data_IF_620104669692
#
_entry.id   IF_620104669692
#
_cell.length_a   1.000
_cell.length_b   1.000
_cell.length_c   1.000
_cell.angle_alpha   90.00
_cell.angle_beta   90.00
_cell.angle_gamma   90.00
#
_symmetry.space_group_name_H-M   'P 1'
#
loop_
_entity.id
_entity.type
_entity.pdbx_description
1 polymer ?
#
# COMPACT_ATOMS: atom_id res chain seq x y z
N UNK A 1 -0.66 22.66 -11.47
CA UNK A 1 -2.68 22.84 -12.11
C UNK A 1 -3.08 22.93 -10.68
N UNK A 2 -3.33 23.97 -10.01
CA UNK A 2 -4.12 23.81 -8.62
C UNK A 2 -5.59 23.81 -8.43
N UNK A 3 -6.16 22.34 -8.06
CA UNK A 3 -7.54 21.76 -8.08
C UNK A 3 -8.51 22.90 -7.29
N UNK A 4 -9.05 23.48 -8.00
CA UNK A 4 -10.25 24.54 -6.80
C UNK A 4 -11.65 23.67 -6.37
N UNK A 5 -11.34 22.91 -5.69
CA UNK A 5 -12.65 21.62 -5.83
C UNK A 5 -13.36 21.66 -4.63
N UNK A 6 -12.27 21.86 -3.56
CA UNK A 6 -12.72 21.29 -1.73
C UNK A 6 -13.82 22.25 -1.53
N UNK A 7 -13.83 23.73 -1.60
CA UNK A 7 -15.30 24.31 -1.07
C UNK A 7 -16.26 23.98 -1.40
N UNK A 8 -16.49 23.61 -2.40
CA UNK A 8 -18.39 23.24 -3.25
C UNK A 8 -18.60 22.58 -2.66
N UNK A 9 -18.07 21.19 -2.54
CA UNK A 9 -18.84 20.19 -2.14
C UNK A 9 -19.70 19.95 -0.10
N UNK A 10 -18.65 20.94 0.64
CA UNK A 10 -18.96 22.21 1.72
C UNK A 10 -20.35 22.39 1.76
N UNK A 11 -20.97 23.30 0.40
CA UNK A 11 -22.02 24.10 0.30
C UNK A 11 -23.09 22.95 -0.14
N UNK A 12 -22.63 22.51 -1.10
CA UNK A 12 -24.04 21.14 -0.99
C UNK A 12 -24.48 20.53 0.03
N UNK A 13 -23.58 20.19 1.48
CA UNK A 13 -24.24 19.53 2.34
C UNK A 13 -25.27 20.58 3.41
N UNK A 14 -25.35 22.10 3.16
CA UNK A 14 -25.93 23.28 3.49
C UNK A 14 -27.22 23.03 3.11
N UNK A 15 -28.04 22.72 2.27
CA UNK A 15 -29.72 23.19 2.18
C UNK A 15 -30.30 22.62 2.71
N UNK A 16 -31.33 23.80 3.43
CA UNK A 16 -32.12 23.98 4.22
C UNK A 16 -33.66 22.77 4.37
N UNK A 17 -33.88 21.97 5.42
CA UNK A 17 -35.08 21.42 5.41
C UNK A 17 -35.85 22.57 5.50
N UNK A 18 -36.67 23.06 4.46
CA UNK A 18 -38.11 23.51 4.85
C UNK A 18 -39.39 22.41 5.10
N UNK A 19 -39.46 22.93 6.59
CA UNK A 19 -40.83 22.55 6.63
C UNK A 19 -42.00 22.44 6.03
N UNK A 20 -42.76 21.76 4.98
CA UNK A 20 -43.99 21.94 4.63
C UNK A 20 -44.95 21.35 5.38
N UNK A 21 -45.93 21.47 6.09
CA UNK A 21 -47.04 21.04 6.79
C UNK A 21 -48.12 20.63 5.48
N UNK A 22 -48.63 19.48 5.43
CA UNK A 22 -49.30 18.73 4.25
C UNK A 22 -50.22 18.01 5.75
N UNK A 23 -51.53 17.90 5.42
CA UNK A 23 -52.23 17.72 6.58
C UNK A 23 -53.15 16.64 5.96
N UNK A 24 -53.28 15.44 7.00
CA UNK A 24 -54.38 14.00 7.02
C UNK A 24 -53.94 13.35 5.62
N UNK A 25 -53.77 12.05 6.07
CA UNK A 25 -55.06 10.86 6.01
C UNK A 25 -54.64 10.06 6.79
N UNK A 26 -55.77 9.56 7.71
CA UNK A 26 -55.35 8.56 9.04
C UNK A 26 -55.41 7.37 8.41
N UNK A 27 -54.66 6.05 8.84
CA UNK A 27 -54.92 4.50 9.09
C UNK A 27 -53.97 3.99 9.27
N UNK A 28 -53.73 3.50 10.43
CA UNK A 28 -52.28 2.28 10.50
C UNK A 28 -51.61 2.89 12.01
N UNK A 29 -52.23 2.76 13.38
CA UNK A 29 -51.66 3.60 14.16
C UNK A 29 -50.40 2.08 14.03
N UNK A 30 -48.92 2.34 14.40
CA UNK A 30 -48.17 1.42 15.62
C UNK A 30 -47.97 2.83 16.59
N UNK A 31 -48.09 2.78 17.99
CA UNK A 31 -47.69 3.44 18.59
C UNK A 31 -46.56 4.05 19.20
N UNK A 32 -45.74 5.58 18.99
CA UNK A 32 -44.98 5.80 19.28
C UNK A 32 -44.23 4.92 20.19
N UNK A 33 -42.67 4.09 20.23
CA UNK A 33 -41.98 3.91 21.30
C UNK A 33 -42.11 5.55 22.08
N UNK A 34 -41.76 5.09 23.41
CA UNK A 34 -41.51 6.50 23.93
C UNK A 34 -39.70 6.61 23.78
N UNK A 35 -39.34 7.84 23.85
CA UNK A 35 -38.15 8.52 23.47
C UNK A 35 -37.42 8.34 24.46
N UNK A 36 -36.85 7.51 24.10
CA UNK A 36 -35.80 6.58 25.58
C UNK A 36 -34.84 7.73 25.61
N UNK A 37 -34.26 8.56 26.64
CA UNK A 37 -32.97 9.67 26.92
C UNK A 37 -31.99 8.74 26.98
N UNK A 38 -30.92 8.64 26.08
CA UNK A 38 -29.89 7.81 26.15
C UNK A 38 -28.99 8.31 27.33
N UNK A 39 -28.30 7.24 28.42
CA UNK A 39 -27.77 6.69 29.63
C UNK A 39 -26.51 8.13 29.00
N UNK A 40 -25.78 8.49 30.14
CA UNK A 40 -24.54 9.54 30.37
C UNK A 40 -23.77 8.29 29.66
N UNK A 41 -23.54 6.84 30.02
CA UNK A 41 -22.61 5.75 29.63
C UNK A 41 -22.64 5.73 28.03
N UNK A 42 -24.14 5.82 27.82
CA UNK A 42 -24.29 5.51 26.31
C UNK A 42 -23.56 6.70 25.16
N UNK A 43 -24.14 8.53 26.07
CA UNK A 43 -23.31 9.12 25.05
C UNK A 43 -22.23 9.21 25.55
N UNK A 44 -21.31 9.14 26.05
CA UNK A 44 -19.76 9.44 26.09
C UNK A 44 -19.28 8.28 25.49
N UNK A 45 -19.52 6.83 25.54
CA UNK A 45 -19.08 5.72 24.74
C UNK A 45 -19.55 5.79 23.10
N UNK A 46 -20.76 6.86 22.41
CA UNK A 46 -20.86 6.81 21.44
C UNK A 46 -19.86 8.08 21.00
N UNK A 47 -19.29 8.97 22.10
CA UNK A 47 -18.36 9.88 21.30
C UNK A 47 -16.82 9.60 21.94
N UNK A 48 -16.96 8.33 22.60
CA UNK A 48 -15.73 7.63 22.71
C UNK A 48 -14.77 7.49 21.06
N UNK A 49 -13.36 8.40 20.74
CA UNK A 49 -12.79 7.54 19.93
C UNK A 49 -12.33 5.77 20.37
N UNK A 50 -11.78 5.13 19.23
CA UNK A 50 -10.92 4.18 19.52
C UNK A 50 -9.78 4.87 20.15
N UNK A 51 -9.19 3.59 21.37
CA UNK A 51 -8.11 3.97 22.06
C UNK A 51 -6.80 4.15 21.07
N UNK A 52 -5.61 4.05 21.43
CA UNK A 52 -4.44 4.10 20.24
C UNK A 52 -4.27 2.64 20.04
N UNK A 53 -4.69 1.77 20.90
CA UNK A 53 -4.04 0.68 20.97
C UNK A 53 -5.41 -1.09 20.72
N UNK A 54 -6.44 0.38 19.88
CA UNK A 54 -7.53 -0.76 19.82
C UNK A 54 -7.13 -1.53 18.37
N UNK A 55 -7.59 -2.79 18.83
CA UNK A 55 -7.59 -3.90 17.53
C UNK A 55 -8.71 -3.72 16.17
N UNK A 56 -9.89 -3.19 16.35
CA UNK A 56 -10.55 -2.57 15.24
C UNK A 56 -9.72 -1.42 14.33
N UNK A 57 -9.33 -0.25 15.26
CA UNK A 57 -9.01 1.18 14.63
C UNK A 57 -7.44 0.55 14.09
N UNK A 58 -6.32 -0.43 14.65
CA UNK A 58 -5.48 -1.43 14.01
C UNK A 58 -5.48 -2.01 12.62
N UNK A 59 -6.74 -2.80 12.78
CA UNK A 59 -7.31 -3.56 11.44
C UNK A 59 -7.79 -2.46 10.32
N UNK A 60 -8.33 -1.10 10.60
CA UNK A 60 -8.96 -0.19 9.43
C UNK A 60 -7.62 0.29 9.08
N UNK A 61 -6.42 0.52 9.77
CA UNK A 61 -5.46 1.24 9.58
C UNK A 61 -4.66 0.39 8.40
N UNK A 62 -4.94 -1.16 8.81
CA UNK A 62 -4.23 -2.19 7.96
C UNK A 62 -4.62 -2.22 6.94
N UNK A 63 -5.94 -1.55 6.47
CA UNK A 63 -6.97 -1.91 5.42
C UNK A 63 -6.24 -0.54 4.41
N UNK A 64 -6.88 0.39 5.09
CA UNK A 64 -6.68 1.94 4.38
C UNK A 64 -5.13 1.16 3.77
N UNK A 65 -4.01 1.08 4.32
CA UNK A 65 -2.60 1.06 3.90
C UNK A 65 -2.51 0.01 2.92
N UNK A 66 -3.19 -1.31 3.11
CA UNK A 66 -3.41 -2.05 1.91
C UNK A 66 -3.84 -1.55 0.48
N UNK A 67 -5.18 -1.08 0.35
CA UNK A 67 -5.92 0.40 0.04
C UNK A 67 -4.73 1.06 -0.75
N UNK A 68 -3.57 1.59 -0.65
CA UNK A 68 -2.67 2.67 -0.54
C UNK A 68 -1.76 1.45 -1.73
N UNK A 69 -1.43 0.39 -1.13
CA UNK A 69 -0.24 -0.57 -1.81
C UNK A 69 -1.08 -1.00 -2.96
N UNK A 70 -2.40 -1.95 -3.03
CA UNK A 70 -3.18 -2.88 -3.80
C UNK A 70 -3.71 -1.41 -4.86
N UNK A 71 -3.72 -0.51 -4.65
CA UNK A 71 -4.83 0.32 -5.79
C UNK A 71 -3.44 1.70 -6.19
N UNK A 72 -2.13 1.49 -5.70
CA UNK A 72 -0.73 2.73 -5.84
C UNK A 72 -1.68 3.81 -5.60
N UNK A 73 -2.37 4.12 -4.89
CA UNK A 73 -2.27 5.49 -4.35
C UNK A 73 -1.40 6.06 -3.36
N UNK A 74 -1.82 7.34 -3.83
CA UNK A 74 -1.11 8.51 -3.37
C UNK A 74 -0.63 8.14 -1.85
N UNK A 75 0.18 7.92 -0.71
CA UNK A 75 0.19 8.36 0.91
C UNK A 75 -0.66 9.39 1.38
N UNK A 76 -0.83 10.48 0.28
CA UNK A 76 -1.61 11.41 0.83
C UNK A 76 -2.92 11.23 0.62
N UNK A 77 -3.54 10.16 0.40
CA UNK A 77 -4.95 9.84 0.29
C UNK A 77 -5.32 9.99 1.98
N UNK A 78 -4.77 9.60 2.85
CA UNK A 78 -5.43 9.79 4.49
C UNK A 78 -5.40 10.87 4.76
N UNK A 79 -5.12 12.47 4.16
CA UNK A 79 -5.45 13.57 4.22
C UNK A 79 -5.94 14.08 3.24
N UNK A 80 -6.62 13.72 2.01
CA UNK A 80 -8.11 13.67 1.65
C UNK A 80 -8.99 13.62 2.34
N UNK A 81 -9.62 15.25 2.27
CA UNK A 81 -10.92 15.61 2.65
C UNK A 81 -12.19 14.43 2.72
N UNK A 82 -12.47 14.61 1.30
CA UNK A 82 -13.45 13.65 1.00
C UNK A 82 -13.19 11.87 1.33
N UNK A 83 -11.97 11.24 1.36
CA UNK A 83 -11.96 10.04 1.91
C UNK A 83 -11.84 9.99 3.68
N UNK A 84 -11.25 11.16 4.34
CA UNK A 84 -11.76 11.87 6.00
C UNK A 84 -12.85 11.36 6.08
N UNK A 85 -13.90 11.98 5.30
CA UNK A 85 -15.35 12.26 4.99
C UNK A 85 -15.75 10.64 5.15
N UNK A 86 -16.01 10.00 4.35
CA UNK A 86 -16.35 8.57 3.81
C UNK A 86 -15.83 7.95 5.16
N UNK A 87 -14.46 7.96 5.57
CA UNK A 87 -14.08 6.83 6.63
C UNK A 87 -14.96 7.45 8.40
N UNK A 88 -14.45 8.58 8.46
CA UNK A 88 -15.86 9.14 9.67
C UNK A 88 -17.30 8.91 9.49
N UNK A 89 -17.94 8.36 8.23
CA UNK A 89 -18.90 8.49 8.41
C UNK A 89 -19.20 6.52 8.15
N UNK A 90 -18.25 5.87 7.94
CA UNK A 90 -18.48 4.35 7.72
C UNK A 90 -17.93 4.00 9.44
N UNK A 91 -16.76 4.54 9.95
CA UNK A 91 -15.91 3.84 10.88
C UNK A 91 -15.87 5.21 11.95
N UNK A 92 -17.04 5.77 12.77
CA UNK A 92 -17.36 7.17 13.36
C UNK A 92 -16.41 6.92 14.84
N UNK A 93 -15.94 5.85 14.84
CA UNK A 93 -15.04 6.05 16.02
C UNK A 93 -13.67 5.69 16.28
N UNK A 94 -13.37 5.63 14.65
CA UNK A 94 -12.11 5.59 13.88
C UNK A 94 -11.20 6.99 13.74
N UNK A 95 -10.23 7.31 14.26
CA UNK A 95 -9.02 8.28 14.43
C UNK A 95 -8.26 8.27 12.92
N UNK A 96 -8.59 9.52 12.23
CA UNK A 96 -7.55 8.84 11.39
C UNK A 96 -6.44 9.04 11.56
N UNK A 97 -5.10 8.53 10.35
CA UNK A 97 -3.96 8.01 11.21
C UNK A 97 -3.16 9.14 9.80
N UNK A 98 -2.00 9.93 10.37
CA UNK A 98 -1.44 10.83 9.49
C UNK A 98 -0.96 10.32 8.39
N UNK A 99 -0.33 10.93 7.62
CA UNK A 99 0.33 10.18 6.61
C UNK A 99 1.70 9.77 6.34
N UNK A 100 2.32 10.19 8.13
CA UNK A 100 4.00 10.39 8.34
C UNK A 100 3.89 8.61 9.36
N UNK A 101 2.59 8.44 9.70
CA UNK A 101 2.58 7.29 10.43
C UNK A 101 1.80 6.36 9.48
N UNK A 102 1.61 6.12 8.15
CA UNK A 102 1.42 5.53 7.48
C UNK A 102 2.94 4.93 6.35
N UNK A 103 3.35 5.92 6.15
CA UNK A 103 4.84 6.35 5.19
C UNK A 103 5.81 5.45 6.40
N UNK A 104 5.83 5.96 7.54
CA UNK A 104 7.52 5.23 8.72
C UNK A 104 7.42 4.38 9.39
N UNK A 105 5.66 3.97 10.15
CA UNK A 105 5.44 2.52 10.69
C UNK A 105 4.57 1.75 9.96
N UNK A 106 3.63 1.59 9.38
CA UNK A 106 2.29 0.98 8.84
C UNK A 106 3.08 0.26 7.52
N UNK A 107 3.52 1.07 6.72
CA UNK A 107 4.19 0.56 5.27
C UNK A 107 5.10 -0.09 5.50
N UNK A 108 6.26 0.11 6.26
CA UNK A 108 7.42 -0.75 6.33
C UNK A 108 7.57 -2.00 7.62
N UNK A 109 6.32 -1.57 8.64
CA UNK A 109 6.01 -3.18 8.90
C UNK A 109 5.02 -4.02 8.30
N UNK A 110 4.42 -3.64 7.35
CA UNK A 110 3.52 -4.79 6.07
C UNK A 110 4.82 -4.98 4.99
N UNK A 111 5.46 -4.34 4.50
CA UNK A 111 6.42 -4.94 3.74
C UNK A 111 6.99 -5.73 4.40
N UNK A 112 7.94 -5.70 5.63
CA UNK A 112 8.50 -6.87 6.19
C UNK A 112 7.61 -8.12 6.23
N UNK A 113 6.55 -8.28 6.61
CA UNK A 113 5.55 -9.51 6.73
C UNK A 113 4.92 -9.97 5.59
N UNK A 114 5.01 -8.97 3.59
CA UNK A 114 4.68 -9.32 2.91
C UNK A 114 6.51 -10.39 2.53
N UNK A 115 7.01 -9.51 2.78
CA UNK A 115 9.02 -10.02 2.25
C UNK A 115 9.33 -10.81 2.91
N UNK A 116 8.68 -11.48 4.55
CA UNK A 116 8.77 -12.92 4.93
C UNK A 116 7.81 -13.98 4.52
N UNK A 117 7.44 -13.42 3.85
CA UNK A 117 5.99 -14.36 3.11
C UNK A 117 6.79 -14.81 2.07
N UNK A 118 6.64 -13.86 0.61
CA UNK A 118 7.53 -13.86 -0.02
C UNK A 118 9.24 -15.24 -0.22
N UNK A 119 9.77 -14.89 0.93
CA UNK A 119 11.02 -15.63 1.31
C UNK A 119 10.48 -17.19 1.35
N UNK A 120 9.63 -17.45 2.26
CA UNK A 120 8.77 -18.48 2.41
C UNK A 120 8.28 -19.34 0.86
N UNK A 121 7.61 -18.48 0.43
CA UNK A 121 7.57 -18.95 -0.86
C UNK A 121 8.09 -19.01 -1.98
N UNK A 122 9.46 -18.82 -1.83
CA UNK A 122 10.62 -18.56 -2.62
C UNK A 122 11.54 -19.97 -2.55
N UNK A 123 11.29 -20.92 -1.38
CA UNK A 123 11.81 -22.24 -0.78
C UNK A 123 11.05 -22.90 -1.75
N UNK A 124 9.98 -22.92 -2.57
CA UNK A 124 9.10 -24.05 -3.33
C UNK A 124 9.84 -23.93 -4.73
N UNK A 125 10.29 -23.13 -5.06
CA UNK A 125 11.31 -22.72 -6.61
C UNK A 125 12.65 -23.39 -6.63
N UNK A 126 12.93 -24.55 -7.20
CA UNK A 126 14.28 -25.55 -6.91
C UNK A 126 15.03 -24.64 -8.47
N UNK A 127 14.34 -24.03 -8.89
CA UNK A 127 15.21 -22.89 -10.04
C UNK A 127 14.73 -21.81 -10.51
N UNK A 128 15.55 -20.83 -10.26
CA UNK A 128 15.03 -19.60 -10.09
C UNK A 128 15.81 -18.71 -11.11
N UNK A 129 14.56 -17.98 -12.53
CA UNK A 129 15.52 -16.96 -13.23
C UNK A 129 14.90 -15.52 -12.92
N UNK A 130 16.14 -15.09 -12.94
CA UNK A 130 15.94 -13.29 -12.52
C UNK A 130 15.52 -12.73 -13.83
N UNK A 131 14.85 -11.68 -13.79
CA UNK A 131 14.39 -10.71 -14.59
C UNK A 131 15.03 -9.50 -14.06
N UNK A 132 15.95 -8.35 -14.14
CA UNK A 132 16.49 -7.32 -13.83
C UNK A 132 16.13 -5.81 -14.94
N UNK A 133 15.56 -4.77 -14.77
CA UNK A 133 15.45 -3.97 -15.43
C UNK A 133 16.39 -2.66 -14.53
N UNK A 134 16.64 -1.40 -15.57
CA UNK A 134 17.72 -0.21 -15.01
C UNK A 134 16.78 0.75 -15.71
N UNK A 135 16.27 1.83 -15.06
CA UNK A 135 14.78 2.58 -15.81
C UNK A 135 16.33 3.95 -15.14
N UNK A 136 16.14 4.88 -15.84
CA UNK A 136 16.24 6.24 -15.09
C UNK A 136 14.64 7.01 -14.87
N UNK A 137 14.35 7.89 -13.98
CA UNK A 137 13.21 8.61 -13.73
C UNK A 137 13.49 9.68 -13.44
N UNK A 138 12.87 10.34 -14.99
CA UNK A 138 12.93 11.97 -14.98
C UNK A 138 11.78 12.67 -13.75
N UNK A 139 11.85 11.93 -12.60
CA UNK A 139 10.78 13.19 -11.77
C UNK A 139 10.92 13.98 -11.46
N UNK A 140 12.22 14.81 -11.20
CA UNK A 140 12.71 15.76 -10.50
C UNK A 140 14.53 16.03 -10.94
N UNK A 141 14.75 17.53 -10.78
CA UNK A 141 16.17 17.93 -11.45
C UNK A 141 17.44 17.30 -10.81
N UNK A 142 17.35 16.05 -10.83
CA UNK A 142 17.95 15.06 -10.26
C UNK A 142 17.23 13.67 -11.10
N UNK A 143 18.09 13.20 -11.83
CA UNK A 143 18.30 11.87 -12.27
C UNK A 143 18.39 10.83 -11.16
N UNK A 144 17.09 10.22 -11.11
CA UNK A 144 16.85 9.03 -10.37
C UNK A 144 16.91 7.56 -11.31
N UNK A 145 18.08 6.75 -10.92
CA UNK A 145 18.13 5.44 -11.96
C UNK A 145 17.70 4.54 -10.51
N UNK A 146 16.86 3.66 -10.83
CA UNK A 146 16.58 2.46 -10.13
C UNK A 146 16.61 1.00 -10.99
N UNK A 147 16.48 0.21 -10.25
CA UNK A 147 17.01 -0.96 -10.46
C UNK A 147 15.65 -1.92 -9.74
N UNK A 148 15.44 -3.05 -10.80
CA UNK A 148 14.65 -3.72 -10.47
C UNK A 148 14.74 -5.58 -10.12
N UNK A 149 14.51 -6.02 -9.06
CA UNK A 149 14.59 -7.87 -9.40
C UNK A 149 13.61 -7.95 -9.20
N UNK A 150 13.19 -9.16 -10.52
CA UNK A 150 11.96 -10.11 -10.01
C UNK A 150 12.32 -11.36 -10.15
N UNK A 151 12.02 -12.51 -9.61
CA UNK A 151 12.63 -14.02 -9.54
C UNK A 151 10.76 -14.44 -10.05
N UNK A 152 11.21 -15.50 -11.30
CA UNK A 152 10.30 -16.10 -11.88
C UNK A 152 10.83 -17.90 -11.72
N UNK A 153 9.87 -18.95 -11.76
CA UNK A 153 10.32 -20.41 -11.34
C UNK A 153 8.84 -20.87 -11.71
N UNK A 154 8.94 -22.42 -11.52
CA UNK A 154 7.93 -23.17 -11.94
C UNK A 154 8.30 -24.09 -10.66
N UNK A 155 7.41 -24.56 -10.05
CA UNK A 155 7.22 -25.43 -8.58
C UNK A 155 7.23 -26.94 -9.29
N UNK A 156 7.30 -27.53 -8.09
CA UNK A 156 7.43 -29.00 -7.75
C UNK A 156 5.97 -29.40 -8.49
N UNK A 157 4.99 -28.82 -8.36
CA UNK A 157 3.60 -29.04 -8.63
C UNK A 157 3.76 -28.56 -10.48
N UNK A 158 4.46 -27.94 -11.33
CA UNK A 158 4.55 -27.18 -12.43
C UNK A 158 3.53 -26.19 -12.43
N UNK A 159 3.50 -25.32 -11.58
CA UNK A 159 2.84 -24.27 -11.54
C UNK A 159 4.14 -22.80 -11.18
N UNK A 160 3.88 -22.16 -12.25
CA UNK A 160 4.53 -20.98 -12.55
C UNK A 160 4.76 -19.91 -11.07
N UNK A 161 5.54 -19.51 -11.26
CA UNK A 161 5.54 -18.31 -10.28
C UNK A 161 6.64 -16.90 -10.46
N UNK A 162 6.12 -16.10 -9.91
CA UNK A 162 6.40 -14.74 -10.32
C UNK A 162 6.48 -13.88 -9.35
N UNK A 163 7.25 -13.31 -8.71
CA UNK A 163 7.27 -12.47 -6.93
C UNK A 163 8.77 -11.26 -7.49
N UNK A 164 7.80 -10.45 -7.44
CA UNK A 164 8.77 -9.13 -7.42
C UNK A 164 9.65 -8.90 -5.96
N UNK A 165 11.14 -9.29 -6.29
CA UNK A 165 11.69 -8.58 -4.73
C UNK A 165 11.81 -7.76 -4.55
N UNK A 166 12.73 -6.70 -5.25
CA UNK A 166 12.63 -4.97 -5.03
C UNK A 166 13.00 -4.15 -5.69
N UNK A 167 12.59 -3.42 -5.64
CA UNK A 167 13.01 -1.84 -6.34
C UNK A 167 13.89 -1.28 -5.39
N UNK A 168 15.30 -0.94 -6.00
CA UNK A 168 15.93 -0.12 -5.14
C UNK A 168 16.25 1.10 -5.81
N UNK A 169 16.62 2.16 -5.87
CA UNK A 169 17.37 3.46 -6.12
C UNK A 169 18.65 2.88 -6.48
N UNK A 170 19.48 3.06 -7.78
CA UNK A 170 20.65 2.56 -8.03
C UNK A 170 21.43 3.98 -7.80
N UNK A 171 22.42 4.14 -6.75
CA UNK A 171 23.10 5.25 -6.90
C UNK A 171 24.14 5.01 -7.28
N UNK A 172 24.88 5.55 -8.08
CA UNK A 172 26.78 5.60 -9.01
C UNK A 172 26.21 5.67 -10.31
N UNK A 173 27.70 5.46 -10.83
CA UNK A 173 27.80 4.98 -12.17
C UNK A 173 27.07 3.76 -12.88
N UNK A 174 26.57 3.39 -13.23
CA UNK A 174 26.38 2.18 -14.35
C UNK A 174 27.45 1.04 -14.77
N UNK A 175 28.39 1.09 -13.72
CA UNK A 175 29.47 0.47 -14.41
C UNK A 175 28.74 -1.51 -13.97
N UNK A 176 28.90 -2.64 -14.82
CA UNK A 176 28.66 -3.75 -14.96
C UNK A 176 29.26 -4.15 -13.11
N UNK A 177 30.03 -3.97 -12.77
CA UNK A 177 30.75 -4.15 -11.34
C UNK A 177 29.61 -3.99 -10.36
N UNK A 178 29.10 -2.50 -10.33
CA UNK A 178 28.03 -1.90 -9.23
C UNK A 178 27.03 -3.03 -9.68
N UNK A 179 26.52 -2.88 -10.52
CA UNK A 179 25.41 -3.97 -11.01
C UNK A 179 25.34 -5.33 -10.91
N UNK A 180 26.58 -6.00 -10.59
CA UNK A 180 27.09 -7.35 -10.26
C UNK A 180 26.65 -6.96 -8.62
N UNK A 181 27.22 -6.22 -8.02
CA UNK A 181 27.71 -6.19 -6.63
C UNK A 181 25.97 -6.34 -5.91
N UNK A 182 25.56 -5.62 -6.49
CA UNK A 182 23.62 -5.17 -6.32
C UNK A 182 23.09 -6.31 -6.42
N UNK A 183 23.56 -6.92 -7.55
CA UNK A 183 22.27 -8.27 -8.02
C UNK A 183 22.97 -9.35 -6.56
N UNK A 184 24.40 -9.72 -6.54
CA UNK A 184 24.90 -10.34 -5.74
C UNK A 184 24.36 -10.53 -3.97
N UNK A 185 24.22 -9.23 -3.65
CA UNK A 185 24.08 -8.76 -2.52
C UNK A 185 22.32 -9.11 -2.26
N UNK A 186 21.51 -8.86 -3.27
CA UNK A 186 20.19 -9.08 -3.26
C UNK A 186 19.52 -10.44 -3.49
N UNK A 187 20.72 -11.13 -4.18
CA UNK A 187 20.59 -13.01 -4.00
C UNK A 187 20.73 -13.48 -2.70
N UNK A 188 21.97 -13.18 -2.14
CA UNK A 188 21.79 -13.38 -1.00
C UNK A 188 20.76 -13.16 0.55
N UNK A 189 20.52 -11.30 0.41
CA UNK A 189 19.21 -11.08 0.99
C UNK A 189 18.11 -11.90 0.95
N UNK A 190 17.97 -12.66 -0.41
CA UNK A 190 16.74 -12.95 -1.02
C UNK A 190 17.01 -14.74 -0.48
N UNK A 191 18.30 -15.49 -0.22
CA UNK A 191 18.29 -16.42 -0.07
C UNK A 191 18.21 -17.34 -1.00
N UNK A 192 18.40 -17.00 -1.82
CA UNK A 192 17.97 -17.47 -3.50
C UNK A 192 19.89 -17.48 -4.42
N UNK A 193 20.65 -17.50 -4.11
CA UNK A 193 22.28 -17.68 -4.55
C UNK A 193 22.44 -18.77 -5.17
N UNK A 194 22.19 -19.55 -4.51
CA UNK A 194 22.22 -21.50 -5.21
C UNK A 194 21.12 -21.36 -6.07
N UNK A 195 20.44 -21.16 -6.34
CA UNK A 195 18.99 -21.25 -7.04
C UNK A 195 18.83 -20.44 -8.62
N UNK A 196 19.94 -19.49 -9.05
CA UNK A 196 19.56 -18.80 -9.40
C UNK A 196 20.28 -19.17 -11.01
N UNK A 197 19.46 -19.82 -11.97
CA UNK A 197 20.06 -20.60 -13.62
C UNK A 197 20.00 -19.47 -14.19
N UNK A 198 20.08 -18.25 -14.40
CA UNK A 198 19.57 -17.21 -15.41
C UNK A 198 19.21 -16.15 -15.19
N UNK A 199 19.93 -15.03 -15.23
CA UNK A 199 19.12 -13.75 -15.39
C UNK A 199 18.96 -12.92 -16.77
N UNK A 200 17.81 -12.62 -16.79
CA UNK A 200 17.47 -11.85 -18.20
C UNK A 200 17.15 -10.18 -17.65
N UNK A 201 18.08 -9.61 -18.75
CA UNK A 201 18.06 -7.99 -18.63
C UNK A 201 17.98 -7.58 -19.77
N UNK A 202 17.74 -6.29 -19.80
CA UNK A 202 18.14 -5.47 -21.74
C UNK A 202 19.36 -5.36 -21.60
N UNK A 203 18.95 -5.18 -23.21
CA UNK A 203 20.93 -5.16 -23.91
C UNK A 203 21.74 -4.46 -23.81
N UNK A 204 21.42 -3.77 -22.30
CA UNK A 204 22.70 -2.43 -21.78
C UNK A 204 23.84 -3.13 -22.35
N UNK A 205 24.89 -2.44 -22.63
CA UNK A 205 26.43 -3.53 -22.72
C UNK A 205 26.99 -3.41 -21.36
N UNK A 206 26.66 -2.86 -20.21
CA UNK A 206 27.22 -2.97 -18.89
C UNK A 206 26.18 -3.83 -17.75
N UNK A 207 25.00 -4.37 -18.52
CA UNK A 207 24.73 -5.58 -18.10
C UNK A 207 24.73 -6.93 -18.39
N UNK A 208 25.35 -6.96 -19.53
CA UNK A 208 26.33 -8.27 -19.89
C UNK A 208 27.27 -8.46 -19.25
N UNK A 209 28.31 -7.58 -18.76
CA UNK A 209 29.10 -7.87 -17.92
C UNK A 209 28.97 -7.90 -17.03
N UNK A 210 27.82 -7.13 -16.49
CA UNK A 210 27.34 -7.70 -14.56
C UNK A 210 26.72 -9.24 -14.36
N UNK A 211 26.11 -9.89 -15.44
CA UNK A 211 25.75 -11.31 -15.99
C UNK A 211 26.24 -11.93 -16.02
N UNK A 212 27.91 -11.39 -16.47
CA UNK A 212 28.90 -12.67 -16.35
C UNK A 212 29.65 -12.91 -15.05
N UNK A 213 29.96 -11.39 -14.22
CA UNK A 213 30.71 -11.19 -13.18
C UNK A 213 30.16 -11.62 -12.44
N UNK A 214 28.64 -11.70 -12.23
CA UNK A 214 27.56 -12.23 -11.14
C UNK A 214 27.69 -13.92 -11.51
N UNK A 215 27.98 -14.55 -12.28
CA UNK A 215 27.69 -16.13 -12.21
C UNK A 215 29.35 -16.42 -11.88
N UNK A 216 30.22 -15.99 -11.75
CA UNK A 216 31.54 -16.60 -11.28
C UNK A 216 32.38 -16.46 -10.18
N UNK A 217 31.50 -16.00 -8.97
CA UNK A 217 31.41 -16.30 -7.52
C UNK A 217 30.69 -17.69 -6.98
#
# INVERSE_FOLDING_TARGET
>A
MKRHHNSELDTASTSKTTTQKTKRDEEGGLQPQPKRQATLSEIIDKKSLYVDDDVRAKDITLTIAEQICVDMEPFDLVNKIGFQRLIKKLCPKYKMVSRFHITEKVIPEMYQRVRAKVLELLKDLPHIVITTDIWTSDSSSQSNDFISLTAHGITATFEYKSYCLEVLPFDGSHTGINIASNLNKAFHDWNIQDRVRAIVSDNAANMSVAIRDSRNV
#
